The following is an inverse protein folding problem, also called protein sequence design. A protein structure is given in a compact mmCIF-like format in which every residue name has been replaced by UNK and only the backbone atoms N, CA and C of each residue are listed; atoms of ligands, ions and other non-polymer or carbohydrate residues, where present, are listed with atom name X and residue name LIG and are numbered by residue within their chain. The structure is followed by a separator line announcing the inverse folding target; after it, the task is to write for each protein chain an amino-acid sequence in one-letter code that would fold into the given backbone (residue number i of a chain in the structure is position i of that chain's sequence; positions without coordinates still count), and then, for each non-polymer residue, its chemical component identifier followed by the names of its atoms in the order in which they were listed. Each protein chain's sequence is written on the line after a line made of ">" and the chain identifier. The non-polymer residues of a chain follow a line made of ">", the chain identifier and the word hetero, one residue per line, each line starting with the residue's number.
data_IF_204743417315
#
_entry.id   IF_204743417315
#
_cell.length_a   1.000
_cell.length_b   1.000
_cell.length_c   1.000
_cell.angle_alpha   90.00
_cell.angle_beta   90.00
_cell.angle_gamma   90.00
#
_symmetry.space_group_name_H-M   'P 1'
#
loop_
_entity.id
_entity.type
_entity.pdbx_description
1 polymer ?
#
# COMPACT_ATOMS: atom_id res chain seq x y z
N UNK A 1 -0.94 -29.76 6.30
CA UNK A 1 -1.35 -28.42 5.91
C UNK A 1 -1.13 -27.70 7.15
N UNK A 2 -0.05 -26.92 7.08
CA UNK A 2 0.61 -26.09 8.14
C UNK A 2 -0.63 -25.13 8.45
N UNK A 3 -0.83 -25.18 9.75
CA UNK A 3 -1.75 -23.74 10.16
C UNK A 3 -1.01 -22.93 10.12
N UNK A 4 -1.07 -21.74 9.50
CA UNK A 4 -0.64 -20.69 9.17
C UNK A 4 -1.13 -20.20 10.70
N UNK A 5 -0.06 -20.21 11.39
CA UNK A 5 -0.63 -19.17 12.69
C UNK A 5 -1.24 -17.76 12.46
N UNK A 6 -2.38 -17.41 12.92
CA UNK A 6 -3.02 -16.82 12.80
C UNK A 6 -2.39 -15.47 13.71
N UNK A 7 -0.96 -14.76 13.22
CA UNK A 7 -0.81 -13.71 13.79
C UNK A 7 -1.99 -12.31 13.84
N UNK A 8 -1.53 -10.84 15.12
CA UNK A 8 -2.61 -10.03 15.22
C UNK A 8 -1.62 -9.37 15.84
N UNK A 9 -2.12 -8.48 15.34
CA UNK A 9 -1.59 -6.75 16.21
C UNK A 9 -2.20 -6.32 17.49
N UNK A 10 -1.91 -6.98 18.39
CA UNK A 10 -2.03 -6.20 20.00
C UNK A 10 -1.68 -4.85 20.28
N UNK A 11 -2.34 -3.80 20.71
CA UNK A 11 -1.95 -2.59 21.19
C UNK A 11 -2.45 -2.91 22.91
N UNK A 12 -1.72 -2.24 23.64
CA UNK A 12 -2.17 -2.32 24.97
C UNK A 12 -1.83 -0.93 25.75
N UNK A 13 -2.78 -0.76 26.40
CA UNK A 13 -2.76 0.73 27.21
C UNK A 13 -1.74 0.84 28.48
N UNK A 14 -0.41 0.90 28.14
CA UNK A 14 0.65 1.59 29.36
C UNK A 14 0.00 1.74 30.70
N UNK A 15 -0.72 2.35 30.88
CA UNK A 15 -1.52 2.61 32.11
C UNK A 15 -1.94 1.54 33.12
N UNK A 16 -2.94 0.98 32.19
CA UNK A 16 -3.86 -0.43 32.64
C UNK A 16 -3.31 -2.01 32.18
N UNK A 17 -2.53 -1.67 31.08
CA UNK A 17 -2.60 -2.67 30.36
C UNK A 17 -3.83 -3.43 29.83
N UNK A 18 -4.72 -3.08 29.76
CA UNK A 18 -6.10 -3.16 28.83
C UNK A 18 -5.71 -3.14 27.36
N UNK A 19 -6.12 -4.19 26.80
CA UNK A 19 -6.25 -4.16 25.11
C UNK A 19 -7.02 -2.98 24.14
N UNK A 20 -5.90 -2.63 23.39
CA UNK A 20 -6.80 -1.27 22.99
C UNK A 20 -7.20 -1.43 21.34
N UNK A 21 -6.25 -2.40 20.93
CA UNK A 21 -6.36 -2.50 19.90
C UNK A 21 -5.68 -4.36 19.37
N UNK A 22 -6.63 -5.02 18.48
CA UNK A 22 -6.63 -6.18 18.04
C UNK A 22 -7.07 -6.23 16.52
N UNK A 23 -6.13 -6.42 15.94
CA UNK A 23 -6.50 -6.23 14.07
C UNK A 23 -5.37 -7.68 13.70
N UNK A 24 -6.50 -8.05 12.54
CA UNK A 24 -5.80 -9.76 12.31
C UNK A 24 -4.87 -9.07 11.24
N UNK A 25 -3.50 -9.91 11.21
CA UNK A 25 -2.38 -9.58 10.04
C UNK A 25 -3.40 -10.56 9.08
N UNK A 26 -4.09 -10.03 8.07
CA UNK A 26 -4.87 -10.64 6.72
C UNK A 26 -3.96 -10.67 5.39
N UNK A 27 -3.42 -11.52 4.78
CA UNK A 27 -2.97 -11.61 3.46
C UNK A 27 -3.24 -10.41 2.26
N UNK A 28 -4.76 -10.37 2.26
CA UNK A 28 -5.17 -9.16 1.65
C UNK A 28 -4.92 -7.91 2.16
N UNK A 29 -5.31 -7.62 2.99
CA UNK A 29 -4.98 -6.50 4.06
C UNK A 29 -3.52 -5.37 2.90
N UNK A 30 -3.75 -4.17 2.55
CA UNK A 30 -3.27 -3.71 2.20
C UNK A 30 -2.44 -2.50 3.31
N UNK A 31 -1.23 -2.82 4.24
CA UNK A 31 -0.42 -2.36 4.92
C UNK A 31 0.63 -1.32 4.21
N UNK A 32 0.68 0.06 4.37
CA UNK A 32 1.88 0.83 3.94
C UNK A 32 1.89 1.55 5.37
N UNK A 33 3.67 1.53 4.93
CA UNK A 33 5.11 2.46 5.78
C UNK A 33 5.24 3.81 5.48
N UNK A 34 4.83 4.53 6.50
CA UNK A 34 5.12 5.97 5.89
C UNK A 34 6.25 6.65 7.25
N UNK A 35 6.95 7.56 6.88
CA UNK A 35 7.86 7.93 7.55
C UNK A 35 8.72 7.22 8.72
N UNK A 36 9.06 5.91 8.11
CA UNK A 36 9.49 4.78 8.72
C UNK A 36 9.32 4.93 10.14
N UNK A 37 7.81 5.44 10.40
CA UNK A 37 7.53 5.70 12.15
C UNK A 37 5.91 4.82 12.20
N UNK A 38 5.00 4.98 11.07
CA UNK A 38 3.97 4.81 10.98
C UNK A 38 3.69 3.85 9.86
N UNK A 39 2.52 3.03 10.31
CA UNK A 39 2.28 1.88 9.41
C UNK A 39 0.70 2.63 9.53
N UNK A 40 -0.08 2.35 8.60
CA UNK A 40 -1.30 2.60 7.76
C UNK A 40 -2.30 1.81 7.60
N UNK A 41 -2.89 0.77 7.70
CA UNK A 41 -4.11 0.14 6.85
C UNK A 41 -5.17 0.22 6.76
N UNK A 42 -6.55 -0.40 6.14
CA UNK A 42 -7.54 -0.39 6.15
C UNK A 42 -8.24 -1.81 6.65
N UNK A 43 -9.26 -1.77 7.28
CA UNK A 43 -9.79 -3.04 7.38
C UNK A 43 -10.83 -3.30 6.71
N UNK A 44 -11.33 -4.25 6.36
CA UNK A 44 -12.63 -4.60 5.78
C UNK A 44 -14.08 -3.84 5.81
N UNK A 45 -14.28 -3.36 7.24
CA UNK A 45 -15.23 -2.67 7.58
C UNK A 45 -14.78 -1.03 7.39
N UNK A 46 -14.32 -0.89 6.14
CA UNK A 46 -13.84 0.70 5.70
C UNK A 46 -13.48 1.51 7.28
N UNK A 47 -12.53 0.80 8.12
CA UNK A 47 -12.09 1.51 9.24
C UNK A 47 -10.34 1.87 9.06
N UNK A 48 -9.58 2.87 8.95
CA UNK A 48 -8.32 3.17 8.51
C UNK A 48 -8.13 3.29 9.55
N UNK A 49 -7.17 2.62 9.36
CA UNK A 49 -6.20 2.54 10.82
C UNK A 49 -4.69 3.56 10.83
N UNK A 50 -4.20 3.40 11.97
CA UNK A 50 -2.45 4.04 11.49
C UNK A 50 -2.07 3.77 12.94
N UNK A 51 -1.01 3.31 13.21
CA UNK A 51 -0.17 2.68 14.02
C UNK A 51 1.29 3.66 14.36
N UNK A 52 1.10 4.79 15.17
CA UNK A 52 2.50 5.39 15.07
C UNK A 52 3.76 4.84 16.24
N UNK A 53 4.66 4.95 16.04
CA UNK A 53 5.80 4.17 16.89
C UNK A 53 6.40 5.59 17.32
N UNK A 54 7.23 5.50 18.21
CA UNK A 54 7.82 6.04 18.91
C UNK A 54 9.29 6.16 18.05
N UNK A 55 9.93 5.23 18.02
CA UNK A 55 11.27 5.09 17.32
C UNK A 55 10.94 3.99 16.30
N UNK A 56 11.93 4.19 15.19
CA UNK A 56 12.28 3.41 13.84
C UNK A 56 12.46 2.29 13.81
N UNK A 57 13.38 1.40 15.28
CA UNK A 57 13.69 0.19 14.88
C UNK A 57 11.85 -0.71 16.14
N UNK A 58 11.14 -0.17 16.16
CA UNK A 58 9.74 -0.76 16.81
C UNK A 58 9.18 -0.97 15.85
N UNK A 59 9.13 0.27 14.70
CA UNK A 59 8.22 0.14 13.86
C UNK A 59 8.62 -0.93 12.54
N UNK A 60 10.01 -1.09 12.20
CA UNK A 60 10.97 -2.04 11.37
C UNK A 60 10.66 -3.68 11.93
N UNK A 61 10.60 -3.98 13.13
CA UNK A 61 10.21 -5.26 13.54
C UNK A 61 8.60 -5.59 13.81
N UNK A 62 7.47 -4.55 13.75
CA UNK A 62 6.49 -4.76 13.56
C UNK A 62 6.26 -4.98 11.86
N UNK A 63 7.07 -4.43 10.71
CA UNK A 63 6.57 -4.30 9.54
C UNK A 63 7.53 -5.74 8.95
N UNK A 64 8.52 -5.88 9.70
CA UNK A 64 8.70 -7.52 9.16
C UNK A 64 7.95 -8.22 9.41
N UNK A 65 7.10 -8.01 11.13
CA UNK A 65 6.49 -9.84 10.87
C UNK A 65 4.97 -9.32 10.01
N UNK A 66 4.78 -8.24 9.91
CA UNK A 66 3.61 -7.92 8.66
C UNK A 66 3.68 -8.52 6.98
N UNK A 67 5.11 -8.39 6.50
CA UNK A 67 5.98 -8.36 5.55
C UNK A 67 5.92 -9.92 5.38
N UNK A 68 6.35 -10.47 6.42
CA UNK A 68 6.62 -12.59 6.55
C UNK A 68 5.39 -13.04 6.63
N UNK A 69 4.10 -12.44 7.14
CA UNK A 69 3.00 -13.12 6.98
C UNK A 69 2.44 -12.85 6.04
N UNK A 70 2.39 -11.81 5.11
CA UNK A 70 2.16 -11.57 3.72
C UNK A 70 2.76 -12.13 2.42
N UNK A 71 4.19 -12.78 2.75
CA UNK A 71 5.06 -13.01 1.88
C UNK A 71 5.54 -12.15 0.73
N UNK A 72 6.12 -10.88 1.33
CA UNK A 72 6.21 -9.50 0.93
C UNK A 72 7.79 -9.39 1.47
N UNK A 73 8.62 -8.60 0.49
CA UNK A 73 9.88 -8.38 1.39
C UNK A 73 10.19 -6.96 2.27
N UNK A 74 10.56 -7.10 3.26
CA UNK A 74 10.33 -5.76 3.74
C UNK A 74 11.20 -4.73 3.76
N UNK A 75 11.75 -4.65 2.57
CA UNK A 75 12.67 -3.10 1.73
C UNK A 75 10.99 -2.21 0.99
N UNK A 76 9.84 -3.22 0.86
CA UNK A 76 8.52 -2.74 0.52
C UNK A 76 8.15 -1.98 1.21
N UNK A 77 7.69 -0.51 0.72
CA UNK A 77 6.96 0.37 1.30
C UNK A 77 5.27 0.27 1.38
N UNK A 78 4.54 -0.64 0.72
CA UNK A 78 3.58 -0.64 0.50
C UNK A 78 3.56 -2.45 0.17
N UNK A 79 2.71 -3.71 0.92
CA UNK A 79 2.66 -4.51 0.89
C UNK A 79 1.58 -5.14 0.07
N UNK A 80 0.77 -4.61 -0.48
CA UNK A 80 -0.45 -5.00 -1.40
C UNK A 80 -0.75 -4.06 -2.77
N UNK A 81 0.01 -4.51 -3.88
CA UNK A 81 -0.73 -3.44 -4.90
C UNK A 81 -2.25 -2.58 -4.86
N UNK A 82 -2.32 -2.01 -4.93
CA UNK A 82 -3.10 -1.11 -4.81
C UNK A 82 -3.67 -1.56 -6.17
N UNK A 83 -4.18 -2.71 -6.70
CA UNK A 83 -5.04 -2.92 -7.53
C UNK A 83 -6.46 -2.14 -7.87
N UNK A 84 -6.56 -1.02 -8.31
CA UNK A 84 -7.44 -0.05 -8.37
C UNK A 84 -8.78 -0.65 -9.52
N UNK A 85 -9.48 -1.45 -8.50
CA UNK A 85 -10.72 -1.23 -9.33
C UNK A 85 -11.47 -0.65 -10.50
N UNK A 86 -10.76 0.37 -11.30
CA UNK A 86 -10.98 1.28 -12.40
C UNK A 86 -11.14 -0.09 -13.27
N UNK A 87 -12.18 -1.07 -13.50
CA UNK A 87 -12.67 -1.13 -15.01
C UNK A 87 -11.99 -1.96 -15.86
N UNK A 88 -11.43 -2.81 -15.92
CA UNK A 88 -11.65 -3.64 -17.54
C UNK A 88 -11.72 -2.50 -18.30
N UNK A 89 -10.85 -2.50 -19.30
CA UNK A 89 -10.91 -2.72 -20.79
C UNK A 89 -9.51 -3.45 -21.48
N UNK A 90 -10.06 -4.43 -21.49
CA UNK A 90 -9.02 -5.71 -22.63
C UNK A 90 -9.57 -5.52 -23.95
N UNK A 91 -9.55 -4.51 -25.12
CA UNK A 91 -9.16 -4.22 -26.01
C UNK A 91 -8.51 -5.19 -26.74
N UNK A 92 -9.00 -6.21 -27.57
CA UNK A 92 -8.27 -7.26 -28.27
C UNK A 92 -7.22 -6.75 -29.11
N UNK A 93 -5.86 -7.61 -29.09
CA UNK A 93 -5.02 -7.34 -30.57
C UNK A 93 -5.72 -7.23 -31.67
N UNK A 94 -5.40 -5.78 -32.30
CA UNK A 94 -5.55 -6.01 -34.11
C UNK A 94 -4.29 -5.11 -34.73
N UNK A 95 -4.10 -5.99 -36.01
CA UNK A 95 -2.59 -6.22 -36.58
C UNK A 95 -2.22 -4.63 -36.85
N UNK A 96 -0.68 -4.64 -37.42
CA UNK A 96 -0.32 -3.24 -37.85
C UNK A 96 -0.97 -3.03 -38.84
N UNK A 97 -1.17 -1.60 -38.81
CA UNK A 97 -1.44 -0.89 -39.98
C UNK A 97 -0.56 0.25 -39.56
N UNK A 98 0.36 0.68 -40.23
CA UNK A 98 1.65 1.96 -41.17
C UNK A 98 0.45 3.09 -41.33
N UNK A 99 0.15 4.33 -40.69
CA UNK A 99 0.07 5.25 -40.28
C UNK A 99 -0.12 6.50 -40.12
N UNK A 100 1.23 7.12 -40.81
CA UNK A 100 1.72 8.37 -40.18
C UNK A 100 0.97 9.79 -40.35
N UNK A 101 0.89 9.85 -38.12
CA UNK A 101 0.58 11.33 -38.71
C UNK A 101 1.12 11.88 -37.70
N UNK A 102 2.56 12.40 -38.33
CA UNK A 102 3.38 13.70 -37.65
C UNK A 102 2.80 14.80 -37.31
N UNK A 103 2.63 14.83 -36.05
CA UNK A 103 2.34 15.91 -35.05
C UNK A 103 3.39 17.52 -35.25
N UNK A 104 2.45 18.48 -35.55
CA UNK A 104 2.99 19.85 -35.98
C UNK A 104 3.99 19.95 -34.85
N UNK A 105 5.10 20.51 -35.03
CA UNK A 105 6.20 21.19 -33.99
C UNK A 105 5.28 22.03 -33.44
N UNK A 106 5.35 22.14 -31.89
CA UNK A 106 4.66 23.11 -30.97
C UNK A 106 5.48 24.51 -30.92
N UNK A 107 5.10 25.79 -31.68
CA UNK A 107 6.30 26.93 -32.31
C UNK A 107 5.31 27.49 -30.79
N UNK A 108 6.18 27.88 -30.00
CA UNK A 108 6.33 28.81 -28.25
C UNK A 108 6.87 30.22 -29.02
N UNK A 109 5.95 30.79 -29.40
CA UNK A 109 6.08 31.90 -30.23
C UNK A 109 4.79 33.04 -30.24
N UNK A 110 4.17 32.79 -29.16
CA UNK A 110 2.84 33.51 -28.44
C UNK A 110 2.85 33.70 -27.12
N UNK A 111 3.68 33.85 -26.27
CA UNK A 111 3.85 34.54 -25.18
C UNK A 111 4.35 35.58 -25.44
N UNK A 112 3.31 36.40 -25.69
CA UNK A 112 3.10 38.18 -25.35
C UNK A 112 2.30 38.35 -24.25
N UNK A 113 3.28 39.01 -23.40
CA UNK A 113 2.86 39.62 -21.98
C UNK A 113 1.24 39.95 -21.82
N UNK A 114 0.48 39.84 -20.80
CA UNK A 114 -0.34 40.67 -20.13
C UNK A 114 -0.69 40.28 -18.88
#
# INVERSE_FOLDING_TARGET
>A
MEELKRMSLLVRAESTGSLLLESKINPNTVYQKQQDKLIVWSEADNYDLALSFQEKPGCDEIWEEICQVQGKDPSVEVTQDLIDESEEEQFEEMPETSHLIDLPTCELNKLEEC
#
